data_IF_708029993792
#
_entry.id   IF_708029993792
#
_cell.length_a   1.000
_cell.length_b   1.000
_cell.length_c   1.000
_cell.angle_alpha   90.00
_cell.angle_beta   90.00
_cell.angle_gamma   90.00
#
_symmetry.space_group_name_H-M   'P 1'
#
loop_
_entity.id
_entity.type
_entity.pdbx_description
1 polymer ?
#
# COMPACT_ATOMS: atom_id res chain seq x y z
N UNK A 1 14.65 -24.55 -5.89
CA UNK A 1 13.49 -24.71 -6.36
C UNK A 1 13.21 -23.79 -7.06
N UNK A 2 13.00 -23.42 -8.40
CA UNK A 2 12.46 -22.03 -9.00
C UNK A 2 10.88 -22.22 -9.64
N UNK A 3 10.29 -21.72 -8.62
CA UNK A 3 8.70 -21.70 -8.99
C UNK A 3 8.73 -20.90 -10.38
N UNK A 4 8.33 -21.44 -10.98
CA UNK A 4 7.62 -20.59 -12.64
C UNK A 4 6.00 -20.79 -12.24
N UNK A 5 5.31 -18.94 -12.69
CA UNK A 5 4.29 -18.90 -12.65
C UNK A 5 3.90 -18.15 -13.97
N UNK A 6 2.62 -18.72 -14.67
CA UNK A 6 2.05 -17.75 -15.49
C UNK A 6 0.81 -16.82 -14.91
N UNK A 7 0.79 -15.48 -15.63
CA UNK A 7 0.28 -14.91 -15.59
C UNK A 7 -0.89 -15.19 -15.29
N UNK A 8 -1.79 -16.49 -15.71
CA UNK A 8 -3.20 -16.87 -15.16
C UNK A 8 -3.21 -17.24 -13.48
N UNK A 9 -2.10 -17.68 -13.69
CA UNK A 9 -1.31 -18.89 -12.15
C UNK A 9 -1.35 -17.41 -11.07
N UNK A 10 -0.55 -16.84 -11.72
CA UNK A 10 -0.47 -15.15 -10.48
C UNK A 10 -2.02 -14.99 -10.59
N UNK A 11 -2.70 -14.40 -11.44
CA UNK A 11 -3.64 -13.54 -11.12
C UNK A 11 -4.80 -14.42 -10.29
N UNK A 12 -4.95 -15.72 -10.52
CA UNK A 12 -5.70 -16.29 -9.40
C UNK A 12 -5.32 -16.67 -7.77
N UNK A 13 -4.06 -16.57 -7.93
CA UNK A 13 -3.46 -16.17 -6.68
C UNK A 13 -3.98 -14.82 -5.78
N UNK A 14 -3.71 -13.85 -6.49
CA UNK A 14 -3.78 -12.49 -6.39
C UNK A 14 -5.46 -13.02 -6.03
N UNK A 15 -6.80 -13.76 -6.35
CA UNK A 15 -8.20 -13.73 -6.24
C UNK A 15 -8.27 -14.25 -4.86
N UNK A 16 -7.59 -14.72 -4.86
CA UNK A 16 -7.59 -15.92 -3.52
C UNK A 16 -7.11 -15.32 -2.44
N UNK A 17 -5.81 -13.98 -2.54
CA UNK A 17 -5.29 -13.59 -1.29
C UNK A 17 -5.88 -12.27 -1.00
N UNK A 18 -6.89 -11.62 -2.32
CA UNK A 18 -8.08 -10.97 -2.14
C UNK A 18 -8.82 -10.78 -1.43
N UNK A 19 -9.30 -11.97 -0.86
CA UNK A 19 -10.34 -12.17 -0.01
C UNK A 19 -10.17 -12.01 1.75
N UNK A 20 -8.36 -11.84 1.89
CA UNK A 20 -7.86 -11.57 3.05
C UNK A 20 -7.10 -10.28 3.11
N UNK A 21 -6.73 -9.83 2.28
CA UNK A 21 -6.08 -8.51 1.75
C UNK A 21 -6.88 -7.54 0.46
N UNK A 22 -6.39 -6.32 1.64
CA UNK A 22 -6.21 -5.18 0.63
C UNK A 22 -4.51 -5.19 -0.35
N UNK A 23 -4.57 -5.76 -2.17
CA UNK A 23 -3.23 -5.68 -2.24
C UNK A 23 -3.03 -4.40 -2.98
N UNK A 24 -1.66 -3.88 -2.90
CA UNK A 24 -0.81 -2.68 -3.19
C UNK A 24 -0.33 -3.29 -4.21
N UNK A 25 0.20 -2.35 -4.93
CA UNK A 25 2.11 -2.74 -6.46
C UNK A 25 1.48 -1.02 -6.47
N UNK A 26 2.96 -0.77 -7.49
CA UNK A 26 3.27 0.11 -8.21
C UNK A 26 2.06 -0.04 -9.63
N UNK A 27 1.27 0.92 -9.91
CA UNK A 27 0.37 1.41 -11.08
C UNK A 27 0.81 2.73 -11.89
N UNK A 28 0.35 2.53 -13.41
CA UNK A 28 0.17 3.77 -14.19
C UNK A 28 -0.67 4.23 -13.99
N UNK A 29 -1.01 5.19 -13.71
CA UNK A 29 -2.65 6.42 -13.59
C UNK A 29 -2.17 7.16 -15.38
N UNK A 30 -2.67 7.32 -16.19
CA UNK A 30 -2.83 7.92 -18.04
C UNK A 30 -2.93 9.34 -17.80
N UNK A 31 -2.20 10.04 -17.92
CA UNK A 31 -2.26 11.57 -17.84
C UNK A 31 -2.27 12.28 -16.99
N UNK A 32 -1.89 11.65 -15.80
CA UNK A 32 -1.93 12.44 -14.43
C UNK A 32 -0.73 12.14 -13.76
N UNK A 33 0.44 12.72 -14.97
CA UNK A 33 1.76 13.26 -14.48
C UNK A 33 1.30 14.99 -14.40
N UNK A 34 2.91 15.50 -13.96
CA UNK A 34 3.03 17.06 -13.68
C UNK A 34 2.42 17.64 -14.95
N UNK A 35 3.06 17.15 -16.20
CA UNK A 35 2.87 17.70 -17.13
C UNK A 35 1.51 17.41 -18.50
N UNK A 36 1.14 17.99 -18.93
CA UNK A 36 0.45 17.39 -20.62
C UNK A 36 0.84 16.44 -21.08
N UNK A 37 -0.42 15.15 -20.71
CA UNK A 37 0.08 14.09 -21.64
C UNK A 37 0.88 13.11 -20.93
N UNK A 38 1.40 13.46 -19.75
CA UNK A 38 2.26 12.62 -19.12
C UNK A 38 1.43 11.69 -17.60
N UNK A 39 2.34 10.27 -17.94
CA UNK A 39 1.69 9.80 -16.74
C UNK A 39 2.04 9.63 -15.23
N UNK A 40 1.20 9.19 -14.62
CA UNK A 40 2.23 8.86 -13.00
C UNK A 40 2.08 7.60 -12.23
N UNK A 41 2.93 7.25 -12.26
CA UNK A 41 3.22 5.98 -11.55
C UNK A 41 3.03 6.22 -9.81
N UNK A 42 2.40 5.56 -9.23
CA UNK A 42 1.69 5.61 -7.62
C UNK A 42 1.22 4.22 -7.08
N UNK A 43 2.00 3.77 -5.69
CA UNK A 43 1.38 2.74 -5.59
C UNK A 43 -0.38 3.08 -5.13
N UNK A 44 -0.99 1.72 -5.45
CA UNK A 44 -2.21 1.70 -5.95
C UNK A 44 -3.22 0.46 -5.55
N UNK A 45 -4.05 0.51 -5.23
CA UNK A 45 -4.89 -1.09 -5.40
C UNK A 45 -5.01 -1.46 -6.43
N UNK A 46 -4.47 -3.00 -6.42
CA UNK A 46 -4.70 -3.82 -7.97
C UNK A 46 -5.11 -5.05 -7.81
N UNK A 47 -5.69 -5.71 -8.74
CA UNK A 47 -6.66 -7.04 -8.50
C UNK A 47 -5.49 -8.00 -9.62
N UNK A 48 -4.89 -7.72 -10.59
CA UNK A 48 -4.20 -8.88 -11.46
C UNK A 48 -3.07 -7.80 -11.91
N UNK A 49 -2.27 -8.71 -12.52
CA UNK A 49 -0.59 -8.36 -12.98
C UNK A 49 -0.07 -7.21 -13.78
N UNK A 50 -1.70 -7.13 -14.79
CA UNK A 50 -1.89 -6.02 -15.55
C UNK A 50 -1.28 -4.97 -15.10
N UNK A 51 -2.82 -4.51 -14.07
CA UNK A 51 -2.41 -3.36 -13.20
C UNK A 51 -1.23 -3.21 -12.78
N UNK A 52 -0.21 -3.77 -12.56
CA UNK A 52 1.08 -3.39 -12.05
C UNK A 52 2.20 -2.73 -12.63
N UNK A 53 2.76 -1.79 -12.73
CA UNK A 53 3.88 -1.37 -13.15
C UNK A 53 5.15 -1.87 -12.34
N UNK A 54 5.73 -2.98 -13.11
CA UNK A 54 7.15 -3.42 -12.95
C UNK A 54 8.26 -2.84 -13.56
N UNK A 55 8.45 -2.01 -14.47
CA UNK A 55 9.35 -1.21 -15.51
C UNK A 55 9.51 0.38 -14.97
N UNK A 56 8.48 1.04 -14.41
CA UNK A 56 8.73 2.03 -13.96
C UNK A 56 8.86 2.70 -12.80
N UNK A 57 9.75 3.31 -12.50
CA UNK A 57 10.01 3.51 -10.76
C UNK A 57 8.89 4.32 -10.57
N UNK A 58 8.34 4.33 -9.24
CA UNK A 58 7.21 5.17 -8.86
C UNK A 58 7.39 6.75 -8.83
N UNK A 59 6.57 7.65 -8.80
CA UNK A 59 6.94 8.69 -8.55
C UNK A 59 6.91 9.56 -7.51
N UNK A 60 5.98 8.58 -6.72
CA UNK A 60 5.89 9.06 -4.93
C UNK A 60 6.14 7.97 -3.99
N UNK A 61 6.39 8.14 -3.38
CA UNK A 61 7.35 7.07 -2.09
C UNK A 61 6.06 6.37 -1.98
N UNK A 62 6.62 4.78 -1.66
CA UNK A 62 5.75 3.74 -1.33
C UNK A 62 4.72 3.69 -0.03
N UNK A 63 5.50 4.59 1.08
CA UNK A 63 4.90 4.99 2.56
C UNK A 63 3.26 5.15 2.35
N UNK A 64 3.07 6.15 1.19
CA UNK A 64 1.54 6.23 0.57
C UNK A 64 0.77 4.91 0.73
N UNK A 65 1.06 4.02 0.23
CA UNK A 65 0.48 2.52 0.56
C UNK A 65 0.13 2.48 1.88
N UNK A 66 1.43 2.33 2.89
CA UNK A 66 1.27 1.98 4.08
C UNK A 66 0.79 3.11 5.18
N UNK A 67 0.78 4.53 5.00
CA UNK A 67 0.59 5.99 5.73
C UNK A 67 -0.82 6.70 4.91
N UNK A 68 -2.04 6.34 4.83
CA UNK A 68 -2.94 7.37 4.07
C UNK A 68 -2.38 8.81 4.78
N UNK A 69 -2.34 9.61 3.60
CA UNK A 69 -2.32 10.94 3.84
C UNK A 69 -3.68 11.52 4.80
N UNK A 70 -4.87 10.75 4.95
CA UNK A 70 -5.86 11.44 5.62
C UNK A 70 -6.65 10.35 5.77
N UNK A 71 -6.74 9.88 7.14
CA UNK A 71 -7.88 8.83 7.88
C UNK A 71 -9.45 9.24 8.62
N UNK A 72 -10.12 8.84 8.17
CA UNK A 72 -11.63 9.26 8.78
C UNK A 72 -11.77 8.76 10.31
N UNK A 73 -12.00 9.12 10.94
CA UNK A 73 -12.31 8.15 12.57
C UNK A 73 -13.38 8.65 12.95
N UNK A 74 -14.19 9.58 12.83
CA UNK A 74 -15.49 9.37 13.37
C UNK A 74 -16.49 10.36 12.21
N UNK A 75 -17.68 10.00 12.08
CA UNK A 75 -18.87 10.88 11.21
C UNK A 75 -19.66 11.43 12.16
N UNK A 76 -19.78 12.33 12.44
CA UNK A 76 -20.57 13.65 13.13
C UNK A 76 -21.86 14.00 12.52
N UNK A 77 -22.79 13.57 13.02
CA UNK A 77 -24.41 14.37 12.81
C UNK A 77 -24.67 15.34 13.81
N UNK A 78 -25.76 16.13 13.82
CA UNK A 78 -26.51 16.96 14.72
C UNK A 78 -26.36 16.33 16.26
N UNK A 79 -27.14 15.43 15.99
CA UNK A 79 -26.98 14.49 17.76
C UNK A 79 -26.07 13.29 18.31
N UNK A 80 -25.55 13.06 17.22
CA UNK A 80 -24.52 11.90 16.98
C UNK A 80 -23.38 11.68 16.57
N UNK A 81 -22.43 10.73 17.26
CA UNK A 81 -21.32 10.33 16.73
C UNK A 81 -20.67 9.14 16.33
N UNK A 82 -19.99 8.71 14.99
CA UNK A 82 -20.13 7.25 14.75
C UNK A 82 -18.57 7.30 14.33
N UNK A 83 -18.13 6.40 14.89
CA UNK A 83 -16.99 6.08 14.39
C UNK A 83 -16.65 5.29 12.87
N UNK A 84 -15.57 5.78 12.18
CA UNK A 84 -15.81 5.00 10.93
C UNK A 84 -15.32 3.91 10.88
N UNK A 85 -16.36 2.80 9.45
CA UNK A 85 -15.90 1.69 9.47
C UNK A 85 -14.95 1.63 8.83
N UNK A 86 -13.56 0.83 9.69
CA UNK A 86 -12.46 0.57 9.26
C UNK A 86 -12.77 -1.36 8.11
N UNK A 87 -11.84 -1.31 7.08
CA UNK A 87 -11.90 -1.91 6.34
C UNK A 87 -10.84 -3.00 7.12
N UNK A 88 -11.04 -4.28 7.60
CA UNK A 88 -10.67 -5.50 8.67
C UNK A 88 -9.05 -6.36 7.94
N UNK A 89 -9.45 -6.03 6.82
CA UNK A 89 -8.14 -6.49 5.82
C UNK A 89 -7.09 -6.23 6.17
N UNK A 90 -6.54 -7.17 6.28
CA UNK A 90 -4.42 -6.54 5.93
C UNK A 90 -4.12 -6.47 4.72
N UNK A 91 -3.02 -5.29 4.42
CA UNK A 91 -2.60 -4.90 3.02
C UNK A 91 -1.59 -5.71 2.97
N UNK A 92 -1.15 -6.18 1.32
CA UNK A 92 -0.42 -7.01 1.10
C UNK A 92 0.46 -6.09 -0.13
N UNK A 93 1.51 -5.94 0.33
CA UNK A 93 2.19 -4.62 -0.80
C UNK A 93 3.24 -5.03 -1.44
N UNK A 94 3.81 -5.17 -2.74
CA UNK A 94 4.59 -5.81 -3.72
C UNK A 94 5.25 -4.48 -3.85
N UNK A 95 6.32 -4.57 -2.86
CA UNK A 95 7.67 -3.15 -2.91
C UNK A 95 9.06 -3.58 -3.95
N UNK A 96 9.20 -2.50 -4.54
CA UNK A 96 10.40 -2.38 -5.28
C UNK A 96 11.63 -2.86 -4.00
N UNK A 97 12.63 -3.13 -3.83
CA UNK A 97 13.94 -3.45 -3.61
C UNK A 97 14.56 -1.75 -2.47
N UNK A 98 14.25 -0.90 -2.98
CA UNK A 98 14.95 0.47 -2.66
C UNK A 98 13.58 0.93 -1.69
N UNK A 99 12.18 0.48 -2.23
CA UNK A 99 11.07 0.80 -1.06
C UNK A 99 11.46 0.14 0.11
N UNK A 100 11.12 -0.73 0.01
CA UNK A 100 11.51 -1.89 1.26
C UNK A 100 12.47 -1.43 2.53
N UNK A 101 13.57 -0.51 1.74
CA UNK A 101 14.70 -0.06 2.64
C UNK A 101 14.01 1.03 3.10
N UNK A 102 13.68 1.84 1.96
CA UNK A 102 13.16 2.68 2.51
C UNK A 102 11.70 3.10 3.42
N UNK A 103 10.90 1.67 3.62
CA UNK A 103 10.10 2.03 4.61
C UNK A 103 11.11 1.25 5.97
N UNK A 104 12.24 0.15 5.79
CA UNK A 104 12.72 -0.14 6.89
C UNK A 104 13.71 1.31 7.73
N UNK A 105 13.93 2.46 7.12
CA UNK A 105 14.05 3.93 7.78
C UNK A 105 13.14 4.13 8.14
N UNK A 106 11.99 4.34 7.82
CA UNK A 106 10.29 4.84 8.62
C UNK A 106 10.09 3.89 9.80
N UNK A 107 10.13 2.54 9.66
CA UNK A 107 10.38 1.91 10.80
C UNK A 107 10.92 2.19 11.88
N UNK A 108 12.53 2.56 11.53
CA UNK A 108 13.39 3.12 12.87
C UNK A 108 12.80 4.46 13.43
N UNK A 109 12.50 5.39 12.61
CA UNK A 109 12.37 6.79 12.75
C UNK A 109 11.33 6.50 13.71
N UNK A 110 9.99 5.90 13.36
CA UNK A 110 8.50 5.81 13.92
C UNK A 110 8.76 4.46 15.68
N UNK A 111 9.34 3.86 15.46
CA UNK A 111 9.15 2.48 15.98
C UNK A 111 10.49 2.45 17.39
N UNK A 112 11.36 3.45 16.72
CA UNK A 112 12.99 2.74 17.04
C UNK A 112 13.80 4.71 17.36
N UNK A 113 13.05 5.26 17.46
CA UNK A 113 14.02 6.41 18.18
C UNK A 113 12.73 7.03 18.85
N UNK A 114 13.75 7.93 20.13
CA UNK A 114 12.90 8.85 21.18
C UNK A 114 12.39 7.72 22.49
N UNK A 115 11.43 7.85 23.12
CA UNK A 115 11.43 7.61 24.21
C UNK A 115 10.33 6.18 24.47
N UNK A 116 9.34 6.72 23.16
CA UNK A 116 8.56 5.71 23.20
C UNK A 116 8.03 5.08 21.58
N UNK A 117 7.53 3.84 21.05
CA UNK A 117 6.84 4.05 19.86
C UNK A 117 6.11 5.07 19.73
N UNK A 118 5.81 4.88 18.44
CA UNK A 118 4.60 6.10 17.40
C UNK A 118 3.21 4.89 17.68
N UNK A 119 2.15 5.24 18.42
CA UNK A 119 1.45 4.40 18.42
C UNK A 119 0.20 4.48 17.15
N UNK A 120 0.07 5.41 16.58
CA UNK A 120 -0.60 5.37 15.12
C UNK A 120 0.51 4.31 14.15
N UNK A 121 1.80 4.59 13.89
CA UNK A 121 2.29 3.80 13.24
C UNK A 121 2.11 2.46 13.27
N UNK A 122 2.58 2.18 14.45
CA UNK A 122 2.26 1.13 14.93
C UNK A 122 1.59 -0.36 15.04
N UNK A 123 0.02 0.33 15.01
CA UNK A 123 -0.81 -0.06 15.13
C UNK A 123 -1.14 -0.48 13.49
N UNK A 124 -1.39 0.62 12.71
CA UNK A 124 -1.16 0.64 11.30
C UNK A 124 -0.38 -0.11 10.58
N UNK A 125 0.80 -0.49 10.62
CA UNK A 125 2.25 -0.88 10.03
C UNK A 125 1.89 -2.68 10.77
N UNK A 126 1.39 -3.06 11.70
CA UNK A 126 0.95 -4.51 12.18
C UNK A 126 -0.10 -5.16 11.08
N UNK A 127 -0.92 -4.27 10.65
CA UNK A 127 -1.37 -4.72 9.70
C UNK A 127 -0.95 -4.95 8.37
N UNK A 128 0.02 -4.75 8.50
CA UNK A 128 0.75 -4.80 6.26
C UNK A 128 2.47 -5.77 6.29
N UNK A 129 1.71 -6.64 5.37
CA UNK A 129 2.79 -7.75 4.68
C UNK A 129 3.22 -6.66 3.35
N UNK A 130 4.92 -6.99 3.52
CA UNK A 130 5.39 -6.40 2.84
C UNK A 130 6.03 -7.63 1.96
N UNK A 131 6.05 -7.38 0.17
CA UNK A 131 6.39 -8.45 -0.47
C UNK A 131 7.75 -7.92 -1.49
N UNK A 132 9.01 -8.85 -1.79
CA UNK A 132 9.40 -8.03 -2.83
C UNK A 132 9.37 -8.60 -4.34
#
# INVERSE_FOLDING_TARGET
MKLRLSIEEFDRGLEELSKKYLIFAPRTFEKRGTYSDTDVVRYAKVNNFSEMNWEDKSHFPAKEALLPVNEILFYFTEDEYKAASEDTRERLVFLRACDMNAIKRIDQIYLGNGASNDFFYARTRKKQNLLL
#
